data_IF_600815631880
#
_entry.id   IF_600815631880
#
_cell.length_a   1.000
_cell.length_b   1.000
_cell.length_c   1.000
_cell.angle_alpha   90.00
_cell.angle_beta   90.00
_cell.angle_gamma   90.00
#
_symmetry.space_group_name_H-M   'P 1'
#
loop_
_entity.id
_entity.type
_entity.pdbx_description
1 polymer ?
#
# COMPACT_ATOMS: atom_id res chain seq x y z
N UNK A 1 57.68 -15.07 -4.61
CA UNK A 1 56.56 -16.20 -4.96
C UNK A 1 55.92 -16.08 -3.59
N UNK A 2 54.75 -15.51 -3.37
CA UNK A 2 54.10 -15.82 -1.89
C UNK A 2 52.28 -15.69 -2.66
N UNK A 3 51.75 -17.16 -2.84
CA UNK A 3 50.48 -16.81 -3.68
C UNK A 3 49.52 -16.82 -2.94
N UNK A 4 48.97 -15.38 -3.41
CA UNK A 4 47.71 -14.74 -2.08
C UNK A 4 46.37 -16.04 -2.45
N UNK A 5 45.70 -17.15 -1.09
CA UNK A 5 44.76 -17.60 -1.55
C UNK A 5 43.62 -16.85 -1.04
N UNK A 6 42.84 -16.22 -2.04
CA UNK A 6 41.29 -15.46 -2.73
C UNK A 6 40.30 -16.76 -1.45
N UNK A 7 40.22 -17.20 -0.31
CA UNK A 7 38.88 -17.57 -0.33
C UNK A 7 37.94 -16.77 -0.83
N UNK A 8 37.53 -17.39 -1.86
CA UNK A 8 36.55 -17.45 -2.62
C UNK A 8 35.45 -18.74 -1.60
N UNK A 9 34.90 -17.75 -0.67
CA UNK A 9 33.32 -18.57 0.12
C UNK A 9 32.52 -18.20 -1.04
N UNK A 10 32.34 -19.89 -1.86
CA UNK A 10 31.20 -19.81 -2.53
C UNK A 10 30.34 -19.65 -1.55
N UNK A 11 29.41 -18.46 -1.27
CA UNK A 11 27.95 -18.09 -0.75
C UNK A 11 27.47 -19.09 -1.74
N UNK A 12 26.73 -19.79 -1.17
CA UNK A 12 25.25 -20.46 -1.88
C UNK A 12 24.39 -19.08 -1.77
N UNK A 13 24.47 -18.03 -2.63
CA UNK A 13 23.67 -16.71 -3.16
C UNK A 13 22.29 -17.06 -2.24
N UNK A 14 21.94 -17.08 -1.15
CA UNK A 14 20.64 -17.41 -0.53
C UNK A 14 19.72 -16.12 -1.43
N UNK A 15 18.60 -16.74 -1.27
CA UNK A 15 17.67 -15.53 -1.87
C UNK A 15 17.61 -14.46 -1.04
N UNK A 16 17.32 -13.48 -1.59
CA UNK A 16 17.84 -11.69 -0.48
C UNK A 16 15.89 -11.78 -0.75
N UNK A 17 15.55 -11.28 0.86
CA UNK A 17 14.03 -10.85 1.12
C UNK A 17 13.89 -9.48 0.39
N UNK A 18 12.71 -8.79 0.06
CA UNK A 18 12.04 -8.02 -0.52
C UNK A 18 12.35 -6.51 0.37
N UNK A 19 13.16 -5.89 -0.55
CA UNK A 19 13.43 -4.19 -0.37
C UNK A 19 12.23 -2.86 0.20
N UNK A 20 12.89 -2.26 0.76
CA UNK A 20 11.61 -1.24 0.88
C UNK A 20 10.02 -1.37 1.12
N UNK A 21 9.66 -2.71 1.72
CA UNK A 21 8.21 -3.09 1.59
C UNK A 21 7.52 -1.87 2.58
N UNK A 22 6.28 -1.54 1.68
CA UNK A 22 5.54 0.04 2.33
C UNK A 22 4.41 -0.72 2.17
N UNK A 23 2.99 -0.14 3.10
CA UNK A 23 1.94 -0.08 2.51
C UNK A 23 1.69 1.08 1.79
N UNK A 24 1.10 1.31 0.83
CA UNK A 24 0.88 2.42 -0.14
C UNK A 24 -1.55 2.62 -0.15
N UNK A 25 -1.55 2.97 0.75
CA UNK A 25 -3.29 2.96 0.89
C UNK A 25 -3.60 4.21 0.90
N UNK A 26 -4.60 4.55 0.09
CA UNK A 26 -5.84 5.43 -0.19
C UNK A 26 -6.89 5.21 -0.41
N UNK A 27 -7.82 5.56 0.41
CA UNK A 27 -9.33 5.59 0.15
C UNK A 27 -9.60 3.94 0.30
N UNK A 28 -8.83 3.38 1.40
CA UNK A 28 -9.17 1.78 1.47
C UNK A 28 -8.73 1.17 0.51
N UNK A 29 -8.09 1.60 -0.58
CA UNK A 29 -7.35 0.67 -1.83
C UNK A 29 -5.75 0.69 -1.04
N UNK A 30 -5.59 -0.88 -0.52
CA UNK A 30 -4.45 -0.95 0.14
C UNK A 30 -3.50 -1.82 -0.99
N UNK A 31 -2.47 -1.54 -1.44
CA UNK A 31 -1.41 -2.25 -2.11
C UNK A 31 -0.56 -2.55 -1.17
N UNK A 32 0.14 -3.78 -0.56
CA UNK A 32 1.36 -3.43 -0.41
C UNK A 32 2.26 -3.72 -1.36
N UNK A 33 3.52 -2.70 -1.46
CA UNK A 33 4.75 -2.50 -2.22
C UNK A 33 5.97 -2.84 -1.75
N UNK A 34 7.00 -3.44 -2.63
CA UNK A 34 8.19 -3.54 -2.49
C UNK A 34 9.33 -3.48 -3.35
N UNK A 35 10.88 -3.30 -2.92
CA UNK A 35 11.45 -3.35 -4.27
C UNK A 35 12.10 -4.61 -4.69
N UNK A 36 12.60 -4.87 -5.91
CA UNK A 36 13.29 -6.07 -6.09
C UNK A 36 15.04 -6.04 -5.49
N UNK A 37 15.58 -7.22 -4.75
CA UNK A 37 16.79 -6.76 -4.37
C UNK A 37 17.02 -7.48 -5.12
N UNK A 38 18.81 -7.00 -5.19
CA UNK A 38 19.92 -7.87 -5.99
C UNK A 38 19.70 -9.11 -6.62
N UNK A 39 19.50 -9.44 -7.22
CA UNK A 39 19.67 -11.32 -7.27
C UNK A 39 20.22 -11.67 -9.13
N UNK A 40 21.49 -11.75 -8.85
CA UNK A 40 22.33 -11.89 -10.48
C UNK A 40 21.46 -13.33 -11.23
N UNK A 41 20.92 -14.60 -10.18
CA UNK A 41 20.61 -15.93 -10.77
C UNK A 41 19.09 -16.31 -11.40
N UNK A 42 18.38 -15.19 -11.46
CA UNK A 42 17.18 -15.49 -12.54
C UNK A 42 16.06 -14.09 -11.94
N UNK A 43 15.18 -14.34 -12.13
CA UNK A 43 13.61 -13.87 -11.94
C UNK A 43 12.85 -14.22 -10.70
N UNK A 44 12.98 -13.37 -9.35
CA UNK A 44 12.41 -13.78 -8.67
C UNK A 44 10.69 -13.87 -8.72
N UNK A 45 9.89 -14.37 -7.82
CA UNK A 45 8.78 -14.43 -7.77
C UNK A 45 8.06 -14.05 -6.64
N UNK A 46 7.42 -13.43 -5.79
CA UNK A 46 6.84 -13.11 -4.24
C UNK A 46 5.48 -13.92 -3.74
N UNK A 47 5.69 -13.92 -2.65
CA UNK A 47 4.57 -14.21 -1.95
C UNK A 47 3.88 -13.66 -1.07
N UNK A 48 2.85 -13.35 -0.87
CA UNK A 48 2.18 -12.10 0.22
C UNK A 48 1.28 -12.83 0.95
N UNK A 49 1.72 -12.69 2.20
CA UNK A 49 0.79 -13.38 3.39
C UNK A 49 -0.27 -12.30 3.99
N UNK A 50 -0.97 -12.66 4.91
CA UNK A 50 -1.82 -12.00 6.04
C UNK A 50 -2.07 -12.65 6.84
N UNK A 51 -2.17 -12.46 8.47
CA UNK A 51 -2.41 -13.18 9.38
C UNK A 51 -3.94 -13.46 10.06
N UNK A 52 -4.44 -14.27 9.78
CA UNK A 52 -5.64 -14.22 10.35
C UNK A 52 -5.84 -15.37 11.00
N UNK A 53 -6.79 -14.82 12.34
CA UNK A 53 -6.66 -15.80 13.41
C UNK A 53 -5.83 -16.47 13.73
N UNK A 54 -5.30 -18.03 13.39
CA UNK A 54 -4.19 -18.33 13.90
C UNK A 54 -3.06 -18.59 13.07
N UNK A 55 -3.35 -18.41 11.69
CA UNK A 55 -2.01 -18.62 10.67
C UNK A 55 -2.07 -17.58 9.79
N UNK A 56 -0.90 -17.50 9.11
CA UNK A 56 -1.26 -16.72 7.41
C UNK A 56 -1.83 -17.15 7.10
N UNK A 57 -2.35 -16.53 5.70
CA UNK A 57 -2.62 -16.83 4.49
C UNK A 57 -2.80 -15.72 3.80
N UNK A 58 -2.04 -17.08 2.40
CA UNK A 58 -1.69 -16.06 1.10
C UNK A 58 -3.10 -15.26 0.46
N UNK A 59 -2.28 -13.64 0.07
CA UNK A 59 -3.48 -13.18 -0.78
C UNK A 59 -2.24 -13.12 -2.02
N UNK A 60 -1.32 -12.99 -2.41
CA UNK A 60 -0.67 -12.95 -3.89
C UNK A 60 0.52 -14.35 -3.54
N UNK A 61 0.47 -15.21 -4.40
CA UNK A 61 1.26 -16.69 -4.39
C UNK A 61 2.23 -16.10 -5.89
N UNK A 62 3.59 -16.38 -5.56
CA UNK A 62 4.59 -16.40 -6.60
C UNK A 62 4.11 -15.74 -7.28
N UNK A 63 3.61 -14.42 -7.29
CA UNK A 63 3.43 -12.99 -8.36
C UNK A 63 5.10 -12.74 -8.78
N UNK A 64 5.48 -12.15 -9.89
CA UNK A 64 6.24 -11.25 -10.51
C UNK A 64 6.25 -9.93 -10.67
N UNK A 65 4.59 -9.50 -10.03
CA UNK A 65 4.52 -8.33 -9.59
C UNK A 65 5.55 -8.07 -8.29
N UNK A 66 5.74 -6.57 -7.91
CA UNK A 66 6.65 -5.77 -7.21
C UNK A 66 4.89 -5.38 -5.88
N UNK A 67 4.39 -5.52 -6.27
CA UNK A 67 3.32 -5.78 -4.87
C UNK A 67 1.78 -6.38 -5.15
N UNK A 68 1.31 -6.09 -3.74
CA UNK A 68 -0.50 -7.22 -3.65
C UNK A 68 -0.98 -6.06 -3.50
N UNK A 69 -2.60 -6.84 -3.66
CA UNK A 69 -3.79 -6.21 -3.15
C UNK A 69 -4.43 -6.66 -2.40
N UNK A 70 -4.29 -6.32 -0.68
CA UNK A 70 -4.53 -6.25 0.02
C UNK A 70 -6.37 -5.55 0.31
N UNK A 71 -6.43 -4.88 -0.49
CA UNK A 71 -8.04 -3.89 -0.39
C UNK A 71 -9.65 -5.15 0.11
N UNK A 72 -8.95 -5.75 0.59
CA UNK A 72 -9.97 -6.96 0.94
C UNK A 72 -9.83 -7.36 2.65
N UNK A 73 -9.02 -6.70 2.92
CA UNK A 73 -9.20 -7.02 4.82
C UNK A 73 -9.80 -6.23 5.64
N UNK A 74 -10.10 -6.44 6.23
CA UNK A 74 -11.45 -5.46 7.46
C UNK A 74 -10.66 -3.92 7.40
N UNK A 75 -11.61 -3.05 7.57
CA UNK A 75 -11.25 -1.26 7.12
C UNK A 75 -10.93 -1.56 9.02
N UNK A 76 -11.39 -2.13 10.08
CA UNK A 76 -10.92 -2.32 11.30
C UNK A 76 -9.87 -3.37 12.10
N UNK A 77 -9.05 -2.66 12.79
CA UNK A 77 -8.08 -3.23 13.39
C UNK A 77 -6.72 -3.57 13.19
N UNK A 78 -5.82 -4.31 13.90
CA UNK A 78 -4.05 -3.89 13.35
C UNK A 78 -4.15 -5.13 12.39
N UNK A 79 -3.74 -5.05 11.52
CA UNK A 79 -3.34 -6.58 10.57
C UNK A 79 -2.06 -6.37 10.58
N UNK A 80 -1.74 -7.67 10.62
CA UNK A 80 -0.09 -8.68 10.32
C UNK A 80 0.26 -8.91 9.22
N UNK A 81 1.14 -7.97 8.19
CA UNK A 81 1.08 -8.45 6.74
C UNK A 81 2.90 -9.27 6.50
N UNK A 82 3.15 -10.04 5.43
CA UNK A 82 4.50 -10.07 5.11
C UNK A 82 4.31 -10.87 3.72
N UNK A 83 5.81 -10.51 3.19
CA UNK A 83 6.12 -10.85 1.68
C UNK A 83 7.32 -11.71 1.88
N UNK A 84 7.95 -12.53 0.89
CA UNK A 84 9.28 -12.84 0.64
C UNK A 84 9.70 -13.24 -0.50
N UNK A 85 10.58 -13.48 -1.33
CA UNK A 85 10.92 -13.82 -2.23
C UNK A 85 11.15 -14.89 -2.14
N UNK A 86 10.75 -15.61 -3.54
CA UNK A 86 11.05 -16.91 -3.80
C UNK A 86 11.68 -17.36 -5.43
N UNK A 87 12.46 -18.28 -5.26
CA UNK A 87 13.62 -18.97 -6.53
C UNK A 87 13.25 -19.74 -6.64
N UNK A 88 12.85 -20.57 -7.59
CA UNK A 88 12.94 -22.47 -7.18
C UNK A 88 12.07 -22.63 -6.03
N UNK A 89 12.67 -23.69 -5.69
CA UNK A 89 12.71 -24.18 -4.16
C UNK A 89 13.31 -23.62 -3.10
N UNK A 90 13.95 -22.50 -3.28
CA UNK A 90 14.59 -21.58 -2.24
C UNK A 90 13.51 -20.48 -2.04
N UNK A 91 13.79 -19.63 -0.89
CA UNK A 91 12.82 -18.70 -0.58
C UNK A 91 14.02 -17.68 0.66
N UNK A 92 13.56 -16.24 0.40
CA UNK A 92 13.68 -15.47 1.79
C UNK A 92 13.50 -16.15 2.89
N UNK A 93 13.69 -15.22 3.97
CA UNK A 93 13.47 -14.60 4.92
C UNK A 93 11.97 -13.86 4.83
N UNK A 94 11.37 -13.79 5.69
CA UNK A 94 9.68 -12.61 5.65
C UNK A 94 10.10 -11.88 6.32
N UNK A 95 9.59 -10.20 5.34
CA UNK A 95 9.42 -9.32 6.12
C UNK A 95 7.76 -8.76 6.48
N UNK A 96 7.89 -8.24 7.62
CA UNK A 96 6.71 -8.34 8.02
C UNK A 96 6.45 -6.91 8.46
N UNK A 97 5.54 -6.47 8.59
CA UNK A 97 4.16 -5.02 8.40
C UNK A 97 3.47 -5.02 9.20
N UNK A 98 2.86 -4.01 10.52
CA UNK A 98 1.85 -4.15 10.78
C UNK A 98 1.08 -2.92 10.17
N UNK A 99 -0.27 -2.89 9.38
CA UNK A 99 -1.07 -1.87 9.30
C UNK A 99 -2.53 -1.53 9.74
N UNK A 100 -3.43 -0.76 10.07
CA UNK A 100 -4.25 -0.48 10.78
C UNK A 100 -4.92 0.57 9.22
N UNK A 101 -5.73 -0.03 8.34
CA UNK A 101 -6.87 0.66 7.17
C UNK A 101 -7.37 1.88 7.85
N UNK A 102 -7.90 1.84 8.94
CA UNK A 102 -8.73 2.80 9.50
C UNK A 102 -8.35 3.98 9.83
N UNK A 103 -6.65 3.83 10.61
CA UNK A 103 -5.88 4.91 11.10
C UNK A 103 -4.86 5.57 10.27
N UNK A 104 -4.35 4.39 9.00
CA UNK A 104 -3.04 4.15 8.11
C UNK A 104 -3.72 4.73 6.90
N UNK A 105 -4.78 4.62 6.47
CA UNK A 105 -4.93 4.98 5.34
C UNK A 105 -4.86 6.74 4.60
N UNK A 106 -4.40 7.06 3.37
CA UNK A 106 -4.54 8.13 3.27
C UNK A 106 -6.14 8.58 2.95
N UNK A 107 -6.89 10.13 3.11
CA UNK A 107 -7.64 10.29 2.76
C UNK A 107 -7.74 10.97 1.12
N UNK A 108 -8.29 10.89 0.66
CA UNK A 108 -7.63 11.39 -1.01
C UNK A 108 -8.63 12.21 -1.02
N UNK A 109 -8.59 13.21 -2.06
CA UNK A 109 -9.43 14.34 -2.10
C UNK A 109 -10.63 13.88 -2.24
N UNK A 110 -11.89 14.67 -2.45
CA UNK A 110 -12.99 14.63 -2.50
C UNK A 110 -13.28 15.15 -3.98
N UNK A 111 -14.29 14.69 -4.59
CA UNK A 111 -14.98 15.42 -6.09
C UNK A 111 -15.55 16.96 -5.77
N UNK A 112 -15.61 17.96 -6.41
CA UNK A 112 -16.10 18.87 -5.91
C UNK A 112 -16.86 19.62 -7.73
N UNK A 113 -17.97 19.79 -7.46
CA UNK A 113 -18.95 20.42 -8.29
C UNK A 113 -19.16 21.89 -8.12
N UNK A 114 -19.06 22.82 -9.02
CA UNK A 114 -18.80 24.34 -8.84
C UNK A 114 -20.35 24.70 -9.59
N UNK A 115 -20.74 25.45 -9.42
CA UNK A 115 -21.67 26.46 -10.26
C UNK A 115 -21.83 27.88 -9.87
N UNK A 116 -21.77 28.61 -10.73
CA UNK A 116 -22.11 30.27 -10.69
C UNK A 116 -23.43 30.82 -10.86
N UNK A 117 -23.75 31.00 -9.71
CA UNK A 117 -25.18 31.48 -10.06
C UNK A 117 -25.07 33.40 -9.48
N UNK A 118 -25.35 34.46 -10.79
CA UNK A 118 -25.25 35.81 -10.03
C UNK A 118 -24.13 35.88 -9.79
N UNK A 119 -23.58 36.16 -8.32
CA UNK A 119 -22.79 36.63 -7.38
C UNK A 119 -22.29 35.81 -6.53
N UNK A 120 -22.72 34.31 -6.46
CA UNK A 120 -22.19 33.39 -5.61
C UNK A 120 -21.79 32.51 -6.40
N UNK A 121 -20.83 31.52 -5.70
CA UNK A 121 -20.42 30.06 -5.88
C UNK A 121 -20.84 28.82 -5.16
N UNK A 122 -22.13 28.40 -6.09
CA UNK A 122 -22.34 27.32 -4.89
C UNK A 122 -21.68 25.94 -5.49
N UNK A 123 -21.33 25.18 -4.21
CA UNK A 123 -20.11 24.24 -4.28
C UNK A 123 -20.83 23.02 -3.32
N UNK A 124 -20.66 21.76 -4.10
CA UNK A 124 -21.13 20.34 -3.76
C UNK A 124 -19.89 19.78 -4.05
N UNK A 125 -19.85 19.22 -2.59
CA UNK A 125 -18.65 18.21 -2.19
C UNK A 125 -19.30 16.84 -2.58
N UNK A 126 -18.82 15.67 -2.95
CA UNK A 126 -18.92 14.41 -3.04
C UNK A 126 -17.53 13.74 -2.37
N UNK A 127 -17.74 13.05 -1.29
CA UNK A 127 -16.92 12.10 -0.18
C UNK A 127 -16.17 11.05 -1.48
N UNK A 128 -14.91 10.75 -0.69
CA UNK A 128 -14.35 10.05 -1.46
C UNK A 128 -14.69 8.70 -1.55
N UNK A 129 -14.80 7.86 -2.78
CA UNK A 129 -15.60 6.29 -3.15
C UNK A 129 -14.26 5.54 -2.14
N UNK A 130 -14.83 4.66 -1.61
CA UNK A 130 -14.32 3.59 -1.03
C UNK A 130 -13.96 2.19 -2.39
N UNK A 131 -12.96 1.56 -1.99
CA UNK A 131 -12.62 0.37 -2.51
C UNK A 131 -13.47 -0.34 -2.09
N UNK A 132 -14.15 -1.46 -2.81
CA UNK A 132 -14.68 -2.88 -2.21
C UNK A 132 -16.16 -2.71 -1.50
N UNK A 133 -16.29 -1.36 -1.75
CA UNK A 133 -17.98 -1.20 -0.95
C UNK A 133 -18.97 -0.73 -2.56
N UNK A 134 -19.94 -0.37 -2.19
CA UNK A 134 -21.34 -0.59 -2.74
C UNK A 134 -21.08 1.10 -2.98
N UNK A 135 -21.23 1.52 -4.55
CA UNK A 135 -21.54 2.77 -5.19
C UNK A 135 -21.84 4.33 -4.04
N UNK A 136 -22.68 3.64 -3.08
CA UNK A 136 -23.09 4.62 -1.87
C UNK A 136 -22.41 4.25 -0.68
N UNK A 137 -21.62 3.76 -0.59
CA UNK A 137 -20.79 3.94 0.53
C UNK A 137 -19.63 4.82 0.33
N UNK A 138 -19.21 5.91 0.67
CA UNK A 138 -18.30 6.82 1.05
C UNK A 138 -17.86 7.17 2.38
N UNK A 139 -16.34 7.49 2.14
CA UNK A 139 -15.99 7.86 3.94
C UNK A 139 -16.31 8.18 4.74
N UNK A 140 -17.73 8.87 4.53
CA UNK A 140 -18.43 9.39 5.36
C UNK A 140 -19.08 8.04 6.15
N UNK A 141 -19.57 7.14 5.94
CA UNK A 141 -19.76 5.69 6.12
C UNK A 141 -19.15 5.29 7.56
N UNK A 142 -17.93 5.77 7.16
CA UNK A 142 -16.86 4.85 8.22
C UNK A 142 -16.15 6.06 9.72
N UNK A 143 -16.05 7.09 8.98
CA UNK A 143 -16.13 8.06 9.90
C UNK A 143 -16.98 9.40 10.35
N UNK A 144 -17.88 8.92 11.42
CA UNK A 144 -18.74 9.59 11.89
C UNK A 144 -18.71 11.20 12.15
N UNK A 145 -17.01 11.45 12.07
CA UNK A 145 -17.68 12.97 12.00
C UNK A 145 -16.93 13.96 11.07
N UNK A 146 -17.21 12.83 9.78
CA UNK A 146 -16.53 13.92 8.82
C UNK A 146 -17.23 14.94 8.36
N UNK A 147 -15.98 15.87 7.92
CA UNK A 147 -16.46 17.22 7.92
C UNK A 147 -15.30 18.37 6.78
N UNK A 148 -16.13 19.27 6.24
CA UNK A 148 -15.02 19.70 4.74
C UNK A 148 -14.80 20.89 5.12
N UNK A 149 -13.30 21.28 5.33
CA UNK A 149 -12.68 22.21 5.56
C UNK A 149 -12.35 22.85 4.09
N UNK A 150 -12.79 24.04 3.79
CA UNK A 150 -12.69 24.95 2.54
C UNK A 150 -11.75 26.19 2.67
N UNK A 151 -10.87 26.18 1.52
CA UNK A 151 -9.86 27.61 1.60
C UNK A 151 -10.40 28.13 0.24
N UNK A 152 -10.48 29.26 0.13
CA UNK A 152 -10.94 29.93 -1.12
C UNK A 152 -9.92 31.27 -1.27
N UNK A 153 -9.27 31.95 -2.33
CA UNK A 153 -9.00 32.89 -2.59
C UNK A 153 -9.27 33.99 -3.59
N UNK A 154 -9.29 35.77 -4.14
CA UNK A 154 -9.28 35.98 -4.94
C UNK A 154 -7.88 35.69 -6.18
N UNK A 155 -7.89 35.62 -7.24
CA UNK A 155 -7.04 35.36 -8.30
C UNK A 155 -6.63 37.05 -8.10
N UNK A 156 -5.06 36.44 -7.70
CA UNK A 156 -3.71 37.64 -7.25
C UNK A 156 -3.92 38.68 -5.74
N UNK A 157 -4.77 37.91 -5.05
CA UNK A 157 -4.31 37.60 -3.82
C UNK A 157 -3.24 37.15 -3.12
N UNK A 158 -2.13 37.91 -1.88
CA UNK A 158 -1.46 37.13 -1.71
C UNK A 158 -2.03 36.40 -0.16
N UNK A 159 -3.44 36.72 0.42
CA UNK A 159 -4.32 36.18 1.20
C UNK A 159 -5.14 35.41 0.90
N UNK A 160 -4.59 33.81 1.23
CA UNK A 160 -4.88 32.24 1.67
C UNK A 160 -6.19 31.88 2.69
#
# INVERSE_FOLDING_TARGET
SWLGGCLLMSALGMVPPPENVRMNSVNFKNILQWELPAFPKGNLTFTAQYHSYKKFQDMCTRTALTECDFSGLSKYGDHTLRVRAEFADEHSDWINITFCPLDDTMIGPPEMQVEVLANSLHMRFLAPKMENEPETWTMRNIYNSWVYNVQYWKNGSDEK
#
